data_IF_471286110591
#
_entry.id   IF_471286110591
#
_cell.length_a   1.000
_cell.length_b   1.000
_cell.length_c   1.000
_cell.angle_alpha   90.00
_cell.angle_beta   90.00
_cell.angle_gamma   90.00
#
_symmetry.space_group_name_H-M   'P 1'
#
loop_
_entity.id
_entity.type
_entity.pdbx_description
1 polymer ?
#
# COMPACT_ATOMS: atom_id res chain seq x y z
N UNK A 1 48.14 -9.17 -17.33
CA UNK A 1 46.54 -9.78 -17.08
C UNK A 1 46.10 -9.00 -16.54
N UNK A 2 45.94 -7.55 -16.57
CA UNK A 2 44.83 -6.48 -15.68
C UNK A 2 43.82 -6.07 -16.83
N UNK A 3 44.54 -5.94 -18.31
CA UNK A 3 43.46 -6.16 -19.57
C UNK A 3 42.01 -7.11 -19.33
N UNK A 4 42.40 -7.97 -19.76
CA UNK A 4 41.89 -9.47 -19.37
C UNK A 4 40.63 -9.18 -18.77
N UNK A 5 41.08 -9.34 -17.18
CA UNK A 5 40.18 -9.29 -16.24
C UNK A 5 39.38 -8.05 -16.16
N UNK A 6 39.14 -6.87 -16.38
CA UNK A 6 38.23 -6.13 -17.35
C UNK A 6 37.74 -5.96 -17.99
N UNK A 7 37.69 -6.90 -19.42
CA UNK A 7 36.73 -7.30 -20.43
C UNK A 7 36.17 -8.22 -19.63
N UNK A 8 36.44 -9.38 -18.68
CA UNK A 8 35.55 -10.35 -18.40
C UNK A 8 34.36 -9.45 -17.43
N UNK A 9 35.28 -8.13 -16.41
CA UNK A 9 33.99 -7.64 -15.84
C UNK A 9 32.87 -6.90 -16.59
N UNK A 10 33.35 -6.17 -17.39
CA UNK A 10 32.37 -5.42 -18.28
C UNK A 10 31.28 -6.58 -19.34
N UNK A 11 32.13 -7.73 -19.45
CA UNK A 11 31.12 -8.52 -20.15
C UNK A 11 29.93 -9.47 -18.91
N UNK A 12 30.22 -9.66 -17.62
CA UNK A 12 29.92 -9.67 -16.58
C UNK A 12 28.57 -8.44 -16.75
N UNK A 13 28.60 -7.92 -16.65
CA UNK A 13 27.92 -6.42 -16.12
C UNK A 13 27.23 -6.23 -17.30
N UNK A 14 27.48 -6.39 -18.38
CA UNK A 14 26.41 -6.50 -19.39
C UNK A 14 25.50 -7.52 -19.61
N UNK A 15 25.81 -8.55 -19.22
CA UNK A 15 24.98 -10.25 -18.97
C UNK A 15 23.92 -9.70 -17.79
N UNK A 16 24.42 -9.15 -16.54
CA UNK A 16 23.24 -8.86 -15.98
C UNK A 16 22.29 -7.71 -16.07
N UNK A 17 22.80 -7.24 -16.91
CA UNK A 17 20.86 -6.19 -17.25
C UNK A 17 20.20 -6.71 -18.12
N UNK A 18 20.90 -8.26 -19.44
CA UNK A 18 19.81 -8.53 -20.03
C UNK A 18 19.06 -9.29 -19.46
N UNK A 19 19.20 -9.63 -17.95
CA UNK A 19 18.30 -10.86 -17.30
C UNK A 19 16.77 -9.81 -17.04
N UNK A 20 16.68 -8.64 -16.73
CA UNK A 20 15.62 -7.73 -15.68
C UNK A 20 14.48 -7.76 -16.70
N UNK A 21 13.98 -8.30 -18.03
CA UNK A 21 12.94 -8.19 -19.12
C UNK A 21 12.17 -8.96 -19.23
N UNK A 22 12.53 -9.81 -17.96
CA UNK A 22 11.70 -11.63 -18.73
C UNK A 22 10.93 -11.35 -17.44
N UNK A 23 9.84 -11.08 -16.89
CA UNK A 23 8.75 -10.84 -15.64
C UNK A 23 7.47 -10.30 -15.84
N UNK A 24 6.96 -10.64 -17.24
CA UNK A 24 5.39 -10.77 -17.09
C UNK A 24 4.61 -11.51 -18.47
N UNK A 25 4.45 -12.10 -17.77
CA UNK A 25 3.53 -13.33 -18.34
C UNK A 25 2.15 -13.06 -17.50
N UNK A 26 1.12 -12.63 -17.75
CA UNK A 26 -0.19 -12.24 -17.89
C UNK A 26 -0.62 -13.45 -18.72
N UNK A 27 -1.34 -14.26 -17.38
CA UNK A 27 -1.93 -15.40 -17.97
C UNK A 27 -3.49 -15.29 -17.82
N UNK A 28 -4.26 -14.72 -18.15
CA UNK A 28 -5.84 -15.57 -18.21
C UNK A 28 -6.60 -16.22 -19.44
N UNK A 29 -6.85 -17.37 -18.65
CA UNK A 29 -7.59 -18.31 -19.43
C UNK A 29 -7.76 -18.99 -18.18
N UNK A 30 -9.53 -19.11 -17.46
CA UNK A 30 -10.30 -20.45 -17.58
C UNK A 30 -10.92 -21.02 -18.70
N UNK A 31 -11.45 -22.46 -18.56
CA UNK A 31 -12.41 -22.98 -17.34
C UNK A 31 -12.19 -24.51 -17.20
N UNK A 32 -12.94 -24.82 -16.04
CA UNK A 32 -13.51 -25.96 -16.03
C UNK A 32 -13.84 -26.90 -14.46
N UNK A 33 -14.93 -27.39 -14.42
CA UNK A 33 -15.93 -27.84 -13.19
C UNK A 33 -15.52 -29.37 -12.56
N UNK A 34 -15.64 -29.94 -11.19
CA UNK A 34 -16.84 -30.08 -11.33
C UNK A 34 -17.43 -30.06 -10.05
N UNK A 35 -18.91 -30.06 -9.30
CA UNK A 35 -19.60 -30.19 -8.34
C UNK A 35 -19.23 -31.12 -6.99
N UNK A 36 -19.35 -30.14 -6.08
CA UNK A 36 -20.66 -31.04 -4.87
C UNK A 36 -21.60 -30.11 -4.15
N UNK A 37 -22.48 -30.35 -3.63
CA UNK A 37 -23.45 -29.87 -2.78
C UNK A 37 -23.90 -29.33 -1.59
N UNK A 38 -23.98 -28.25 -1.43
CA UNK A 38 -24.94 -27.99 0.20
C UNK A 38 -25.29 -26.57 -0.09
N UNK A 39 -26.72 -26.97 0.47
CA UNK A 39 -27.89 -25.51 0.51
C UNK A 39 -28.18 -25.01 1.32
N UNK A 40 -28.62 -23.70 1.50
CA UNK A 40 -29.73 -22.97 2.06
C UNK A 40 -29.00 -21.94 3.16
N UNK A 41 -29.69 -21.27 4.08
CA UNK A 41 -30.31 -19.54 3.07
C UNK A 41 -30.14 -18.50 3.13
N UNK A 42 -30.68 -17.51 2.00
CA UNK A 42 -30.42 -16.45 2.04
C UNK A 42 -31.10 -15.22 3.26
N UNK A 43 -29.64 -14.34 3.69
CA UNK A 43 -30.90 -13.50 4.73
C UNK A 43 -31.10 -12.20 3.58
N UNK A 44 -32.00 -11.58 3.67
CA UNK A 44 -32.23 -10.14 2.64
C UNK A 44 -31.77 -9.01 3.18
N UNK A 45 -31.16 -8.06 2.88
CA UNK A 45 -30.88 -7.05 3.45
C UNK A 45 -31.85 -5.93 2.56
N UNK A 46 -32.17 -4.92 3.19
CA UNK A 46 -33.31 -4.35 2.48
C UNK A 46 -32.26 -2.46 1.76
N UNK A 47 -32.69 -2.42 0.82
CA UNK A 47 -31.85 -1.46 -0.35
C UNK A 47 -31.85 -0.45 0.70
N UNK A 48 -30.20 0.17 0.72
CA UNK A 48 -30.20 1.23 1.13
C UNK A 48 -30.03 2.14 -0.14
N UNK A 49 -30.89 3.05 0.91
CA UNK A 49 -31.44 4.56 0.33
C UNK A 49 -29.91 5.49 -0.16
N UNK A 50 -29.55 5.48 -1.36
CA UNK A 50 -27.88 5.94 -1.95
C UNK A 50 -28.32 7.28 -2.02
N UNK A 51 -28.12 7.82 -1.38
CA UNK A 51 -27.80 9.70 -1.38
C UNK A 51 -26.73 9.73 -2.14
N UNK A 52 -26.39 10.04 -3.04
CA UNK A 52 -25.75 10.51 -4.27
C UNK A 52 -24.47 11.20 -3.27
N UNK A 53 -23.22 10.98 -2.92
CA UNK A 53 -22.13 11.38 -2.60
C UNK A 53 -21.71 12.60 -3.79
N UNK A 54 -21.35 13.61 -3.35
CA UNK A 54 -20.36 14.57 -4.72
C UNK A 54 -19.19 13.83 -5.49
N UNK A 55 -19.11 13.65 -6.29
CA UNK A 55 -18.19 12.54 -6.97
C UNK A 55 -16.62 14.03 -6.64
N UNK A 56 -16.36 13.14 -5.97
CA UNK A 56 -14.89 13.46 -5.28
C UNK A 56 -13.62 12.97 -6.11
N UNK A 57 -12.92 13.42 -6.71
CA UNK A 57 -11.60 13.00 -7.38
C UNK A 57 -10.70 12.32 -6.82
N UNK A 58 -10.28 11.23 -6.85
CA UNK A 58 -9.59 10.53 -6.08
C UNK A 58 -7.97 10.10 -7.28
N UNK A 59 -6.96 9.72 -6.18
CA UNK A 59 -6.03 9.11 -6.51
C UNK A 59 -5.64 8.02 -6.20
N UNK A 60 -5.28 7.12 -6.57
CA UNK A 60 -4.81 5.54 -6.50
C UNK A 60 -3.26 6.02 -6.06
N UNK A 61 -2.88 5.26 -4.82
CA UNK A 61 -1.44 5.35 -3.96
C UNK A 61 -1.40 4.01 -3.76
N UNK A 62 0.17 3.51 -4.02
CA UNK A 62 0.30 2.38 -3.44
C UNK A 62 1.39 2.52 -2.40
N UNK A 63 0.59 1.69 -0.69
CA UNK A 63 1.55 1.88 0.24
C UNK A 63 2.91 0.65 0.27
N UNK A 64 3.85 1.51 1.45
CA UNK A 64 5.09 0.45 1.84
C UNK A 64 4.63 -0.92 1.89
N UNK A 65 3.14 -1.54 2.08
CA UNK A 65 3.17 -3.05 1.70
C UNK A 65 2.66 -2.98 0.58
N UNK A 66 2.59 -2.48 -0.23
CA UNK A 66 2.53 -2.60 -1.77
C UNK A 66 0.63 -2.71 -2.07
N UNK A 67 -0.54 -2.26 -1.02
CA UNK A 67 -1.69 -2.04 -1.37
C UNK A 67 -1.92 -0.86 -1.84
N UNK A 68 -3.15 -0.98 -2.84
CA UNK A 68 -3.48 0.27 -3.81
C UNK A 68 -4.72 0.57 -2.41
N UNK A 69 -4.10 2.52 -2.34
CA UNK A 69 -5.32 2.84 -1.71
C UNK A 69 -5.77 4.50 -2.52
N UNK A 70 -7.16 4.34 -2.52
CA UNK A 70 -7.90 5.42 -3.27
C UNK A 70 -8.02 6.99 -2.16
N UNK A 71 -6.75 7.81 -2.40
CA UNK A 71 -6.82 9.31 -1.61
C UNK A 71 -7.31 10.22 -2.23
N UNK A 72 -8.84 10.87 -1.71
CA UNK A 72 -9.23 12.19 -2.52
C UNK A 72 -7.96 13.07 -2.63
N UNK A 73 -7.95 13.71 -4.12
CA UNK A 73 -7.00 14.89 -4.71
C UNK A 73 -6.79 15.80 -3.95
N UNK A 74 -7.90 16.54 -3.08
CA UNK A 74 -8.35 17.71 -2.28
C UNK A 74 -8.90 16.99 -1.26
N UNK A 75 -7.83 16.72 -0.01
CA UNK A 75 -8.39 15.71 1.44
C UNK A 75 -8.95 17.09 2.22
N UNK A 76 -9.90 17.12 2.66
CA UNK A 76 -10.58 18.34 3.73
C UNK A 76 -10.15 17.91 5.23
N UNK A 77 -10.60 16.92 5.51
CA UNK A 77 -10.22 16.20 6.99
C UNK A 77 -9.21 15.02 7.10
N UNK A 78 -7.95 15.44 7.72
CA UNK A 78 -7.03 14.35 8.09
C UNK A 78 -6.82 14.39 9.17
N UNK A 79 -6.35 13.07 9.44
CA UNK A 79 -6.68 12.81 11.20
C UNK A 79 -4.79 12.66 11.12
N UNK A 80 -3.80 13.21 11.99
CA UNK A 80 -2.66 12.70 12.34
C UNK A 80 -2.00 11.43 13.39
N UNK A 81 -1.88 10.20 12.44
CA UNK A 81 -1.93 9.60 14.11
C UNK A 81 -0.22 9.31 14.73
N UNK A 82 0.44 9.93 14.54
CA UNK A 82 1.84 9.96 15.28
C UNK A 82 2.73 11.63 14.86
N UNK A 83 3.23 11.79 16.18
CA UNK A 83 4.28 12.97 16.10
C UNK A 83 4.87 13.44 14.86
N UNK A 84 5.57 12.60 14.20
CA UNK A 84 6.26 12.39 12.83
C UNK A 84 5.57 13.32 11.90
N UNK A 85 3.92 12.05 11.71
CA UNK A 85 2.93 12.74 10.61
C UNK A 85 2.21 13.71 10.91
N UNK A 86 2.26 14.24 12.05
CA UNK A 86 1.60 15.70 12.51
C UNK A 86 3.00 17.13 12.22
N UNK A 87 4.26 17.11 12.34
CA UNK A 87 5.42 17.77 11.87
C UNK A 87 5.50 17.65 10.61
N UNK A 88 5.38 16.49 9.67
CA UNK A 88 5.45 16.28 7.76
C UNK A 88 4.02 17.13 7.63
N UNK A 89 2.90 17.13 8.34
CA UNK A 89 2.01 18.15 7.62
C UNK A 89 1.75 19.34 7.58
N UNK A 90 2.31 19.95 9.27
CA UNK A 90 2.77 21.26 9.18
C UNK A 90 3.94 21.91 8.40
N UNK A 91 4.68 21.25 7.82
CA UNK A 91 6.02 21.49 7.15
C UNK A 91 5.34 22.04 5.48
N UNK A 92 4.28 20.85 5.14
CA UNK A 92 3.20 20.90 4.06
C UNK A 92 2.53 22.51 3.86
N UNK A 93 2.23 22.59 5.12
CA UNK A 93 1.03 23.93 5.46
C UNK A 93 -0.34 23.41 5.78
N UNK A 94 -0.52 21.96 6.22
CA UNK A 94 -1.56 21.29 6.04
C UNK A 94 -1.66 21.44 7.91
N UNK A 95 -3.14 21.81 8.58
CA UNK A 95 -3.23 21.24 9.53
C UNK A 95 -4.68 20.58 9.87
N UNK A 96 -3.91 19.53 10.70
CA UNK A 96 -4.73 18.10 10.69
C UNK A 96 -5.92 18.42 11.64
N UNK A 97 -7.23 17.68 11.68
CA UNK A 97 -8.23 18.21 12.48
C UNK A 97 -8.70 17.69 13.74
N UNK A 98 -7.47 16.41 13.97
CA UNK A 98 -7.25 15.94 15.45
C UNK A 98 -6.12 15.07 15.56
N UNK A 99 -5.33 14.21 16.45
CA UNK A 99 -4.29 13.75 16.67
C UNK A 99 -4.49 12.59 17.62
N UNK A 100 -4.00 11.41 17.18
CA UNK A 100 -4.10 10.56 18.30
C UNK A 100 -3.71 11.09 20.01
N UNK A 101 -4.63 10.79 21.19
CA UNK A 101 -3.92 11.21 22.23
C UNK A 101 -3.00 10.22 22.65
N UNK A 102 -2.03 10.76 23.48
CA UNK A 102 -0.68 10.63 23.79
C UNK A 102 -0.49 9.26 23.66
N UNK A 103 1.04 8.80 23.04
CA UNK A 103 1.30 7.06 22.68
C UNK A 103 1.33 6.64 24.24
N UNK A 104 0.20 5.92 24.43
CA UNK A 104 0.21 4.50 25.55
C UNK A 104 0.94 3.24 25.26
N UNK A 105 2.95 3.68 25.95
CA UNK A 105 3.61 2.71 25.52
C UNK A 105 2.82 1.36 26.57
N UNK A 106 2.63 0.41 26.58
CA UNK A 106 2.41 -0.87 27.06
C UNK A 106 3.10 -0.81 28.15
N UNK A 107 2.60 -1.44 29.88
CA UNK A 107 3.77 -1.91 30.58
C UNK A 107 4.79 -2.40 30.30
N UNK A 108 4.76 -3.49 29.15
CA UNK A 108 5.93 -4.31 28.54
C UNK A 108 7.51 -3.23 27.93
N UNK A 109 6.55 -2.25 27.15
CA UNK A 109 7.61 -1.19 26.61
C UNK A 109 7.94 -0.27 27.33
N UNK A 110 7.38 0.02 28.57
CA UNK A 110 7.96 0.72 29.68
C UNK A 110 8.99 0.39 30.08
N UNK A 111 8.91 -0.80 30.73
CA UNK A 111 10.24 -1.66 31.07
C UNK A 111 11.29 -1.85 29.96
N UNK A 112 11.45 -1.77 28.81
CA UNK A 112 12.60 -1.47 27.68
C UNK A 112 13.64 -0.72 28.26
N UNK A 113 14.65 -1.09 28.23
CA UNK A 113 16.25 0.28 28.54
C UNK A 113 15.78 1.46 26.73
N UNK A 114 16.29 2.47 27.86
CA UNK A 114 16.05 3.23 26.51
C UNK A 114 17.61 3.27 25.90
N UNK A 115 17.51 3.46 24.81
CA UNK A 115 18.86 3.29 23.84
C UNK A 115 18.94 5.11 23.26
#
# INVERSE_FOLDING_TARGET
MYKRKKIYALLLSALLLLGVISGCANNQTSPSTPSESSSAPESSSPPESSSAEPDVAMKTVTDDLGREVEIPVKPERILALNSARIEELFSLGVTPVAKVDEYKIREEGMNLPSV
#
